data_IF_036415026584
#
_entry.id   IF_036415026584
#
_cell.length_a   1.000
_cell.length_b   1.000
_cell.length_c   1.000
_cell.angle_alpha   90.00
_cell.angle_beta   90.00
_cell.angle_gamma   90.00
#
_symmetry.space_group_name_H-M   'P 1'
#
loop_
_entity.id
_entity.type
_entity.pdbx_description
1 polymer ?
#
# COMPACT_ATOMS: atom_id res chain seq x y z
N UNK A 1 -15.47 25.32 -18.61
CA UNK A 1 -15.96 24.30 -18.81
C UNK A 1 -15.73 23.52 -18.04
N UNK A 2 -15.95 23.81 -16.87
CA UNK A 2 -16.05 22.92 -15.33
C UNK A 2 -17.10 22.56 -15.18
N UNK A 3 -17.27 20.79 -14.67
CA UNK A 3 -18.01 20.43 -14.22
C UNK A 3 -19.07 19.40 -14.95
N UNK A 4 -18.90 18.74 -16.09
CA UNK A 4 -19.73 17.49 -15.86
C UNK A 4 -18.51 16.27 -16.17
N UNK A 5 -18.54 15.21 -15.06
CA UNK A 5 -18.19 14.42 -15.31
C UNK A 5 -17.84 13.29 -16.63
N UNK A 6 -16.90 13.12 -17.15
CA UNK A 6 -17.21 12.74 -18.66
C UNK A 6 -17.95 11.24 -18.12
N UNK A 7 -19.01 11.06 -19.04
CA UNK A 7 -20.37 9.57 -18.32
C UNK A 7 -18.80 8.57 -19.01
N UNK A 8 -18.09 8.47 -19.43
CA UNK A 8 -16.95 7.44 -19.67
C UNK A 8 -15.61 7.24 -18.37
N UNK A 9 -15.94 8.54 -17.26
CA UNK A 9 -15.08 8.38 -16.17
C UNK A 9 -15.83 7.47 -15.05
N UNK A 10 -15.05 6.53 -14.13
CA UNK A 10 -15.26 5.81 -13.54
C UNK A 10 -16.02 6.51 -11.92
N UNK A 11 -16.79 5.76 -11.73
CA UNK A 11 -17.77 6.56 -10.50
C UNK A 11 -17.03 5.92 -9.15
N UNK A 12 -16.48 5.03 -9.39
CA UNK A 12 -15.82 4.01 -8.32
C UNK A 12 -14.64 3.45 -8.97
N UNK A 13 -13.26 3.53 -8.56
CA UNK A 13 -12.05 2.94 -8.57
C UNK A 13 -11.49 2.00 -7.55
N UNK A 14 -10.81 1.11 -8.12
CA UNK A 14 -10.41 0.15 -6.99
C UNK A 14 -8.55 0.12 -6.40
N UNK A 15 -8.62 -0.19 -5.29
CA UNK A 15 -7.25 0.12 -4.76
C UNK A 15 -6.60 -1.58 -4.59
N UNK A 16 -6.02 -2.07 -4.51
CA UNK A 16 -5.49 -3.64 -4.37
C UNK A 16 -4.80 -3.54 -3.21
N UNK A 17 -4.70 -4.01 -2.45
CA UNK A 17 -3.24 -4.15 -1.16
C UNK A 17 -2.87 -5.23 -1.26
N UNK A 18 -1.41 -5.28 -1.64
CA UNK A 18 -0.51 -6.56 -1.59
C UNK A 18 0.26 -6.69 -0.82
N UNK A 19 0.03 -7.76 0.15
CA UNK A 19 0.78 -7.10 2.23
C UNK A 19 2.16 -7.94 1.87
N UNK A 20 2.71 -8.59 0.37
CA UNK A 20 4.01 -8.86 0.36
C UNK A 20 4.85 -9.76 1.51
N UNK A 21 3.59 -10.13 1.90
CA UNK A 21 4.34 -11.27 3.24
C UNK A 21 3.52 -13.13 3.07
N UNK A 22 3.61 -13.25 1.54
CA UNK A 22 2.90 -14.63 1.21
C UNK A 22 1.34 -14.49 1.34
N UNK A 23 0.42 -13.82 1.84
CA UNK A 23 -0.88 -13.25 2.27
C UNK A 23 -1.34 -13.29 0.86
N UNK A 24 -2.54 -13.67 0.36
CA UNK A 24 -3.61 -13.37 -0.74
C UNK A 24 -3.87 -12.06 -0.58
N UNK A 25 -3.73 -11.14 -1.81
CA UNK A 25 -4.06 -9.48 -1.83
C UNK A 25 -5.71 -9.60 -1.99
N UNK A 26 -5.81 -8.19 -1.25
CA UNK A 26 -7.18 -7.77 -0.63
C UNK A 26 -7.60 -6.06 -1.65
N UNK A 27 -8.76 -6.68 -2.09
CA UNK A 27 -9.12 -5.65 -2.73
C UNK A 27 -10.15 -4.40 -1.79
N UNK A 28 -10.29 -3.07 -1.95
CA UNK A 28 -11.31 -1.98 -2.09
C UNK A 28 -11.72 -1.65 -3.41
N UNK A 29 -13.02 -1.24 -2.94
CA UNK A 29 -13.82 -0.16 -3.90
C UNK A 29 -14.33 1.09 -3.59
N UNK A 30 -13.37 1.91 -4.03
CA UNK A 30 -13.44 3.58 -3.47
C UNK A 30 -14.14 4.31 -4.43
N UNK A 31 -15.41 5.12 -3.93
CA UNK A 31 -15.73 6.39 -4.90
C UNK A 31 -14.87 6.94 -5.56
N UNK A 32 -15.11 7.43 -7.14
CA UNK A 32 -14.19 8.71 -7.20
C UNK A 32 -13.66 10.20 -6.25
N UNK A 33 -12.72 10.36 -6.17
CA UNK A 33 -11.98 11.20 -4.88
C UNK A 33 -12.46 11.00 -3.70
N UNK A 34 -12.76 9.80 -3.14
CA UNK A 34 -12.46 9.44 -1.93
C UNK A 34 -11.17 9.03 -1.54
N UNK A 35 -10.75 8.36 0.13
CA UNK A 35 -9.52 8.47 0.15
C UNK A 35 -10.16 7.24 0.59
N UNK A 36 -9.01 6.14 0.31
CA UNK A 36 -8.71 4.73 0.45
C UNK A 36 -8.85 4.30 2.22
N UNK A 37 -8.97 3.23 2.73
CA UNK A 37 -8.89 2.67 3.76
C UNK A 37 -7.49 2.59 4.09
N UNK A 38 -6.95 2.58 5.17
CA UNK A 38 -5.32 2.60 5.83
C UNK A 38 -5.68 1.12 6.45
N UNK A 39 -4.39 -0.09 5.73
CA UNK A 39 -4.52 -1.22 6.44
C UNK A 39 -3.42 -1.22 6.99
N UNK A 40 -3.23 -2.75 7.92
CA UNK A 40 -2.26 -2.49 8.64
C UNK A 40 -2.14 -4.30 9.04
N UNK A 41 -1.75 -4.53 8.26
CA UNK A 41 -1.08 -6.39 7.90
C UNK A 41 -0.77 -6.37 8.84
N UNK A 42 -0.24 -7.70 9.46
CA UNK A 42 0.59 -8.42 10.38
C UNK A 42 1.20 -9.16 9.93
N UNK A 43 2.89 -9.46 10.10
CA UNK A 43 3.71 -10.48 9.78
C UNK A 43 4.66 -10.79 10.89
N UNK A 44 4.76 -12.15 10.93
CA UNK A 44 5.71 -12.21 12.73
C UNK A 44 7.27 -12.13 12.20
N UNK A 45 8.22 -11.77 13.29
CA UNK A 45 9.32 -11.49 12.61
C UNK A 45 9.51 -10.40 11.88
N UNK A 46 8.45 -8.93 11.32
CA UNK A 46 8.60 -8.19 11.07
C UNK A 46 8.09 -6.47 11.24
N UNK A 47 8.50 -5.80 10.65
CA UNK A 47 7.48 -4.93 11.29
C UNK A 47 7.58 -3.93 9.52
N UNK A 48 5.80 -3.36 9.74
CA UNK A 48 5.51 -3.05 8.68
C UNK A 48 5.82 -1.38 9.22
N UNK A 49 6.51 -1.08 7.37
CA UNK A 49 6.78 0.40 7.24
C UNK A 49 5.80 1.03 6.47
N UNK A 50 4.55 0.30 6.12
CA UNK A 50 3.65 1.63 5.34
C UNK A 50 3.30 1.18 4.20
N UNK A 51 2.92 1.71 3.08
CA UNK A 51 2.06 1.40 1.51
C UNK A 51 2.74 1.83 0.85
N UNK A 52 3.13 1.41 0.01
CA UNK A 52 4.08 2.00 -1.38
C UNK A 52 3.37 1.71 -2.43
N UNK A 53 3.41 2.45 -3.66
CA UNK A 53 3.17 2.82 -4.85
C UNK A 53 3.88 2.43 -6.09
N UNK A 54 5.53 1.35 -5.67
CA UNK A 54 6.36 0.69 -6.44
C UNK A 54 6.50 -0.62 -5.50
N UNK A 55 7.10 -1.64 -6.27
CA UNK A 55 7.49 -2.92 -5.77
C UNK A 55 8.59 -3.23 -5.52
N UNK A 56 9.40 -2.96 -4.65
CA UNK A 56 11.11 -3.33 -4.61
C UNK A 56 11.84 -2.05 -4.03
N UNK A 57 11.56 -1.32 -4.92
CA UNK A 57 12.35 0.01 -4.44
C UNK A 57 12.28 0.52 -3.16
N UNK A 58 10.28 0.52 -2.72
CA UNK A 58 9.43 0.97 -2.00
C UNK A 58 10.48 2.81 -1.73
N UNK A 59 10.29 3.47 -2.78
CA UNK A 59 10.49 4.81 -2.90
C UNK A 59 9.34 5.97 -2.97
N UNK A 60 8.03 5.35 -3.10
CA UNK A 60 6.98 5.86 -3.40
C UNK A 60 5.55 5.74 -2.36
N UNK A 61 6.14 5.95 -1.13
CA UNK A 61 5.07 6.22 -0.20
C UNK A 61 3.67 6.47 -0.99
N UNK A 62 2.53 5.83 -0.06
CA UNK A 62 1.26 6.18 -0.75
C UNK A 62 1.02 7.01 0.72
N UNK A 63 -0.09 7.93 0.29
CA UNK A 63 -0.84 9.16 1.60
C UNK A 63 -2.18 8.57 1.47
N UNK A 64 -2.45 8.33 2.20
CA UNK A 64 -3.71 7.79 2.79
C UNK A 64 -4.65 9.29 2.69
N UNK A 65 -4.48 10.03 2.74
CA UNK A 65 -5.09 11.21 3.21
C UNK A 65 -5.32 12.00 1.80
N UNK A 66 -4.46 11.58 0.48
CA UNK A 66 -5.04 11.65 -1.15
C UNK A 66 -6.14 11.16 -1.07
N UNK A 67 -6.69 11.73 -1.93
CA UNK A 67 -7.97 11.06 -2.97
C UNK A 67 -7.64 10.24 -4.35
N UNK A 68 -8.69 9.27 -4.31
CA UNK A 68 -8.25 8.41 -5.04
C UNK A 68 -8.97 8.48 -6.49
N UNK A 69 -8.45 8.98 -7.05
CA UNK A 69 -8.66 9.10 -8.63
C UNK A 69 -8.30 8.45 -9.87
N UNK A 70 -7.36 7.32 -9.39
CA UNK A 70 -7.35 5.80 -10.36
C UNK A 70 -7.60 5.19 -9.82
N UNK A 71 -7.42 3.64 -10.76
CA UNK A 71 -7.34 2.50 -9.70
C UNK A 71 -5.49 2.71 -9.16
N UNK A 72 -5.53 2.08 -7.79
CA UNK A 72 -4.01 1.94 -7.38
C UNK A 72 -3.63 0.30 -6.96
N UNK A 73 -2.24 -0.12 -7.30
CA UNK A 73 -1.83 -0.82 -6.05
C UNK A 73 -0.89 -0.95 -5.24
N UNK A 74 -1.37 -1.10 -4.24
CA UNK A 74 -0.50 -0.53 -2.69
C UNK A 74 0.19 -2.08 -2.24
N UNK A 75 1.57 -1.64 -2.07
CA UNK A 75 2.72 -2.56 -1.89
C UNK A 75 3.13 -2.74 -0.29
N UNK A 76 2.76 -3.45 0.66
CA UNK A 76 3.82 -3.07 1.92
C UNK A 76 4.46 -3.41 1.74
N UNK A 77 5.67 -2.71 2.52
CA UNK A 77 7.20 -2.37 2.72
C UNK A 77 7.43 -3.00 4.07
N UNK A 78 8.19 -3.98 4.13
CA UNK A 78 8.43 -4.43 5.69
C UNK A 78 10.08 -4.45 5.84
N UNK A 79 10.47 -4.51 7.35
CA UNK A 79 11.96 -4.67 7.44
C UNK A 79 11.86 -5.70 8.66
N UNK A 80 13.02 -6.38 8.32
CA UNK A 80 12.70 -7.69 9.80
C UNK A 80 13.12 -7.19 10.91
N UNK A 81 12.40 -7.92 11.98
CA UNK A 81 12.92 -7.69 13.21
C UNK A 81 14.47 -7.65 13.69
N UNK A 82 14.95 -8.75 13.00
CA UNK A 82 16.35 -9.08 13.24
C UNK A 82 17.29 -7.71 12.61
N UNK A 83 16.73 -7.32 11.65
CA UNK A 83 17.65 -6.56 11.10
C UNK A 83 17.86 -4.94 12.20
N UNK A 84 17.12 -5.02 12.82
CA UNK A 84 17.31 -3.59 14.16
C UNK A 84 18.15 -3.58 15.26
N UNK A 85 19.22 -4.45 15.22
CA UNK A 85 19.91 -5.13 15.84
C UNK A 85 21.26 -3.83 15.33
N UNK A 86 21.75 -2.89 16.44
CA UNK A 86 22.65 -1.98 16.30
C UNK A 86 23.73 -2.19 16.01
N UNK A 87 24.33 -3.55 16.18
CA UNK A 87 25.77 -4.12 16.05
C UNK A 87 25.96 -4.93 14.91
N UNK A 88 25.09 -5.42 14.02
CA UNK A 88 25.21 -5.32 12.34
C UNK A 88 25.68 -6.74 12.01
N UNK A 89 25.19 -7.64 13.02
CA UNK A 89 25.62 -8.91 12.70
C UNK A 89 24.85 -9.83 12.31
N UNK A 90 24.58 -10.69 11.15
CA UNK A 90 24.00 -12.13 10.93
C UNK A 90 23.59 -12.99 11.55
N UNK A 91 22.45 -13.28 12.58
CA UNK A 91 23.05 -14.67 13.12
C UNK A 91 22.74 -15.62 12.41
N UNK A 92 23.82 -16.22 12.15
CA UNK A 92 23.86 -17.58 11.62
C UNK A 92 22.93 -18.90 11.98
N UNK A 93 21.82 -19.25 11.66
CA UNK A 93 21.81 -20.05 11.82
C UNK A 93 22.20 -21.51 10.59
#
# INVERSE_FOLDING_TARGET
RLDALDPADPTQLTVTYVPNNGQNNETETVNYGNQATERTPAWTGHVFKGWYMDNGTFQTPYDFTAAVTQDITLYAKWVSTHDTDGDGNPDED
#
